data_IF_121982251228
#
_entry.id   IF_121982251228
#
_cell.length_a   1.000
_cell.length_b   1.000
_cell.length_c   1.000
_cell.angle_alpha   90.00
_cell.angle_beta   90.00
_cell.angle_gamma   90.00
#
_symmetry.space_group_name_H-M   'P 1'
#
loop_
_entity.id
_entity.type
_entity.pdbx_description
1 polymer ?
#
# COMPACT_ATOMS: atom_id res chain seq x y z
N UNK A 1 20.69 -14.09 -1.73
CA UNK A 1 19.79 -15.89 -2.03
C UNK A 1 19.19 -15.58 -0.50
N UNK A 2 17.47 -15.66 -0.83
CA UNK A 2 17.22 -15.85 0.45
C UNK A 2 16.67 -17.22 0.53
N UNK A 3 17.88 -17.78 1.80
CA UNK A 3 17.43 -19.49 2.12
C UNK A 3 15.80 -19.53 2.84
N UNK A 4 15.86 -20.91 2.61
CA UNK A 4 14.53 -22.00 2.82
C UNK A 4 13.49 -21.23 3.10
N UNK A 5 12.69 -20.41 2.21
CA UNK A 5 11.49 -19.64 2.05
C UNK A 5 10.25 -20.43 1.08
N UNK A 6 8.98 -20.56 1.21
CA UNK A 6 8.24 -21.14 0.49
C UNK A 6 8.29 -19.78 -0.56
N UNK A 7 8.65 -19.17 -1.41
CA UNK A 7 9.07 -18.47 -1.88
C UNK A 7 8.27 -18.65 -3.55
N UNK A 8 7.46 -17.86 -4.44
CA UNK A 8 6.69 -17.62 -5.73
C UNK A 8 7.03 -16.32 -6.10
N UNK A 9 8.29 -16.15 -6.92
CA UNK A 9 8.44 -15.34 -7.64
C UNK A 9 7.50 -15.11 -9.36
N UNK A 10 6.43 -14.36 -9.19
CA UNK A 10 5.30 -14.11 -10.09
C UNK A 10 6.31 -12.39 -11.19
N UNK A 11 6.13 -12.90 -12.05
CA UNK A 11 6.94 -12.15 -12.96
C UNK A 11 5.78 -11.27 -14.18
N UNK A 12 5.01 -10.36 -13.22
CA UNK A 12 3.85 -9.63 -14.13
C UNK A 12 3.65 -8.21 -13.39
N UNK A 13 2.92 -7.74 -14.22
CA UNK A 13 2.55 -6.01 -13.78
C UNK A 13 1.10 -6.36 -12.47
N UNK A 14 1.56 -6.22 -11.35
CA UNK A 14 0.56 -6.12 -10.05
C UNK A 14 -0.60 -5.18 -10.50
N UNK A 15 -0.71 -3.99 -11.61
CA UNK A 15 -1.59 -3.68 -12.18
C UNK A 15 -2.48 -4.58 -12.86
N UNK A 16 -2.38 -5.75 -13.74
CA UNK A 16 -2.76 -6.84 -14.52
C UNK A 16 -3.32 -8.26 -13.31
N UNK A 17 -2.31 -8.20 -12.50
CA UNK A 17 -2.48 -9.75 -11.42
C UNK A 17 -3.23 -9.75 -10.79
N UNK A 18 -4.32 -10.66 -11.20
CA UNK A 18 -5.21 -11.30 -11.02
C UNK A 18 -5.54 -11.81 -9.15
N UNK A 19 -5.61 -11.04 -8.38
CA UNK A 19 -5.42 -11.17 -7.28
C UNK A 19 -6.77 -12.12 -6.61
N UNK A 20 -8.11 -12.64 -7.15
CA UNK A 20 -8.55 -13.80 -7.17
C UNK A 20 -7.76 -15.05 -6.74
N UNK A 21 -6.50 -15.16 -7.41
CA UNK A 21 -5.79 -16.67 -7.34
C UNK A 21 -4.91 -16.48 -5.95
N UNK A 22 -5.12 -15.32 -4.76
CA UNK A 22 -4.43 -15.16 -3.40
C UNK A 22 -5.51 -16.07 -2.37
N UNK A 23 -4.46 -16.75 -1.47
CA UNK A 23 -5.20 -17.09 -0.80
C UNK A 23 -6.41 -16.10 0.24
N UNK A 24 -7.14 -16.43 1.07
CA UNK A 24 -8.34 -15.64 1.47
C UNK A 24 -7.50 -14.85 2.61
N UNK A 25 -7.55 -13.85 3.08
CA UNK A 25 -7.35 -13.09 4.30
C UNK A 25 -5.81 -12.64 3.87
N UNK A 26 -5.16 -12.42 3.00
CA UNK A 26 -3.84 -11.99 2.76
C UNK A 26 -3.54 -10.84 3.49
N UNK A 27 -1.99 -10.64 3.57
CA UNK A 27 -1.66 -9.53 3.66
C UNK A 27 -1.10 -9.06 2.67
N UNK A 28 -0.45 -7.59 2.48
CA UNK A 28 0.40 -6.89 1.33
C UNK A 28 1.24 -5.92 1.80
N UNK A 29 2.69 -6.55 1.92
CA UNK A 29 3.68 -5.64 1.93
C UNK A 29 4.36 -5.00 0.86
N UNK A 30 4.47 -3.46 1.08
CA UNK A 30 5.38 -3.30 -0.29
C UNK A 30 6.17 -1.90 0.03
N UNK A 31 7.18 -1.99 -1.02
CA UNK A 31 7.99 -0.31 -0.96
C UNK A 31 7.26 0.01 -2.57
N UNK A 32 6.31 0.94 -2.67
CA UNK A 32 5.67 1.09 -4.16
C UNK A 32 6.42 2.04 -4.91
N UNK A 33 6.74 2.29 -6.00
CA UNK A 33 6.73 3.33 -7.01
C UNK A 33 5.76 4.35 -6.73
N UNK A 34 6.15 6.03 -6.72
CA UNK A 34 5.23 6.79 -6.18
C UNK A 34 4.39 7.12 -7.33
N UNK A 35 4.59 7.07 -8.88
CA UNK A 35 4.14 7.81 -9.53
C UNK A 35 3.05 6.91 -9.97
N UNK A 36 2.56 5.34 -9.37
CA UNK A 36 1.30 3.95 -9.14
C UNK A 36 0.90 3.96 -7.68
N UNK A 37 1.31 4.79 -6.98
CA UNK A 37 0.86 4.00 -5.31
C UNK A 37 -1.00 4.65 -5.56
N UNK A 38 -1.58 5.51 -6.08
CA UNK A 38 -3.13 5.48 -6.27
C UNK A 38 -3.78 4.49 -6.91
N UNK A 39 -2.74 3.89 -7.75
CA UNK A 39 -3.58 2.80 -9.02
C UNK A 39 -3.54 1.61 -7.92
N UNK A 40 -2.24 1.39 -7.19
CA UNK A 40 -1.98 0.37 -6.16
C UNK A 40 -3.30 -0.10 -5.19
N UNK A 41 -3.11 1.30 -4.18
CA UNK A 41 -4.44 1.01 -3.36
C UNK A 41 -5.88 0.27 -3.99
N UNK A 42 -6.00 1.69 -4.83
CA UNK A 42 -6.90 1.42 -5.58
C UNK A 42 -7.21 -0.38 -6.10
N UNK A 43 -6.29 -0.72 -6.65
CA UNK A 43 -6.65 -2.23 -7.20
C UNK A 43 -6.80 -2.63 -6.13
N UNK A 44 -5.89 -2.96 -4.98
CA UNK A 44 -6.10 -3.52 -3.71
C UNK A 44 -7.72 -3.96 -2.95
N UNK A 45 -7.69 -2.07 -2.77
CA UNK A 45 -8.93 -2.16 -1.71
C UNK A 45 -10.18 -2.54 -2.66
N UNK A 46 -10.31 -2.53 -3.87
CA UNK A 46 -11.35 -2.39 -4.74
C UNK A 46 -11.46 -4.07 -5.42
N UNK A 47 -10.55 -4.86 -4.87
CA UNK A 47 -10.31 -6.77 -5.22
C UNK A 47 -11.39 -7.09 -4.11
N UNK A 48 -12.24 -8.43 -5.45
CA UNK A 48 -13.02 -9.12 -5.18
C UNK A 48 -12.63 -10.18 -4.07
N UNK A 49 -11.84 -10.45 -3.76
CA UNK A 49 -10.68 -11.11 -3.22
C UNK A 49 -10.18 -10.15 -1.82
N UNK A 50 -10.73 -9.96 -1.44
CA UNK A 50 -10.34 -9.07 -0.14
C UNK A 50 -9.06 -9.46 0.68
N UNK A 51 -8.47 -8.71 0.74
CA UNK A 51 -6.80 -8.72 1.77
C UNK A 51 -7.31 -8.34 2.87
N UNK A 52 -6.75 -8.63 4.18
CA UNK A 52 -6.55 -8.17 5.54
C UNK A 52 -6.19 -6.79 5.66
N UNK A 53 -5.07 -6.70 5.30
CA UNK A 53 -4.13 -5.65 5.94
C UNK A 53 -3.33 -5.18 4.79
N UNK A 54 -2.88 -3.62 4.42
CA UNK A 54 -1.75 -3.41 3.50
C UNK A 54 -0.80 -2.83 4.14
N UNK A 55 0.35 -2.36 3.94
CA UNK A 55 1.35 -2.16 4.84
C UNK A 55 2.20 -1.31 3.35
N UNK A 56 2.15 -0.03 3.45
CA UNK A 56 3.04 0.61 2.12
C UNK A 56 3.71 1.34 2.74
N UNK A 57 4.95 1.31 2.04
CA UNK A 57 6.05 2.70 1.62
C UNK A 57 5.87 3.37 0.65
N UNK A 58 5.17 4.71 0.77
CA UNK A 58 4.30 5.74 0.24
C UNK A 58 5.59 7.22 0.15
N UNK A 59 5.42 8.15 -0.61
CA UNK A 59 6.07 8.72 -0.47
C UNK A 59 5.43 9.91 0.76
N UNK A 60 6.23 10.39 1.99
CA UNK A 60 5.59 11.00 3.12
C UNK A 60 4.08 11.79 3.62
N UNK A 61 3.68 12.88 2.29
CA UNK A 61 2.92 13.44 1.99
C UNK A 61 1.88 12.80 1.29
N UNK A 62 1.90 11.40 0.70
CA UNK A 62 1.24 10.89 0.25
C UNK A 62 0.64 9.83 1.47
N UNK A 63 1.40 9.45 2.28
CA UNK A 63 0.66 9.08 3.32
C UNK A 63 -0.21 9.84 4.47
N UNK A 64 0.50 10.39 4.48
CA UNK A 64 -0.26 11.92 5.61
C UNK A 64 -1.47 12.49 4.72
N UNK A 65 -1.67 12.19 3.40
CA UNK A 65 -3.01 12.10 3.17
C UNK A 65 -4.27 11.45 2.51
N UNK A 66 -3.43 10.17 2.54
CA UNK A 66 -4.33 8.99 2.69
C UNK A 66 -5.19 8.65 4.45
N UNK A 67 -4.06 8.75 5.23
CA UNK A 67 -4.33 9.05 6.35
C UNK A 67 -5.02 10.29 6.96
N UNK A 68 -5.34 11.28 6.62
CA UNK A 68 -6.09 12.57 6.71
C UNK A 68 -7.59 12.49 6.91
N UNK A 69 -7.32 13.31 8.39
CA UNK A 69 -8.77 13.55 8.99
C UNK A 69 -9.82 14.22 8.32
N UNK A 70 -11.29 13.90 8.25
CA UNK A 70 -12.29 14.35 8.08
C UNK A 70 -12.12 15.89 7.93
N UNK A 71 -12.41 17.09 6.68
CA UNK A 71 -11.67 18.16 6.02
C UNK A 71 -11.14 18.47 6.03
N UNK A 72 -9.78 17.55 5.87
CA UNK A 72 -8.30 17.42 5.00
C UNK A 72 -8.66 16.48 4.16
N UNK A 73 -9.61 15.62 4.06
CA UNK A 73 -9.62 14.43 3.47
C UNK A 73 -9.07 14.69 1.57
N UNK A 74 -8.43 14.15 0.72
CA UNK A 74 -7.96 14.22 -0.35
C UNK A 74 -9.42 13.06 -1.26
N UNK A 75 -9.30 12.96 -2.75
CA UNK A 75 -10.38 11.80 -2.81
C UNK A 75 -9.26 10.41 -2.91
N UNK A 76 -7.99 11.05 -2.48
CA UNK A 76 -7.50 9.69 -3.06
C UNK A 76 -7.93 8.66 -1.36
N UNK A 77 -7.80 9.99 -0.22
CA UNK A 77 -8.04 9.66 1.37
C UNK A 77 -9.17 9.08 1.71
N UNK A 78 -10.28 9.62 0.84
CA UNK A 78 -11.71 9.06 0.94
C UNK A 78 -11.86 8.15 0.77
N UNK A 79 -11.58 7.74 -0.55
CA UNK A 79 -11.44 6.61 -1.68
C UNK A 79 -11.09 5.23 -0.54
N UNK A 80 -9.89 5.40 0.11
CA UNK A 80 -9.00 4.41 0.76
C UNK A 80 -9.96 4.12 1.89
N UNK A 81 -9.94 5.37 2.85
CA UNK A 81 -10.79 5.08 3.99
C UNK A 81 -12.31 4.76 3.95
N UNK A 82 -12.60 4.87 2.70
CA UNK A 82 -14.12 4.35 2.41
C UNK A 82 -13.96 2.51 2.64
N UNK A 83 -12.78 1.87 2.46
CA UNK A 83 -12.57 0.85 2.40
C UNK A 83 -11.62 -0.10 3.44
N UNK A 84 -10.87 0.97 4.17
CA UNK A 84 -9.94 0.27 5.01
C UNK A 84 -9.60 1.44 6.20
N UNK A 85 -9.60 0.89 7.82
CA UNK A 85 -9.00 1.89 8.17
C UNK A 85 -7.42 2.46 8.04
N UNK A 86 -7.02 3.89 8.10
CA UNK A 86 -5.91 4.48 7.78
C UNK A 86 -5.28 4.82 8.80
N UNK A 87 -3.69 4.55 8.87
CA UNK A 87 -2.99 4.88 9.94
C UNK A 87 -1.38 4.64 9.92
N UNK A 88 -0.77 5.52 10.12
CA UNK A 88 0.66 6.24 10.06
C UNK A 88 1.25 5.28 10.61
N UNK A 89 2.10 4.65 10.41
CA UNK A 89 3.55 4.21 10.28
C UNK A 89 5.09 5.31 10.47
N UNK A 90 5.74 4.50 10.62
CA UNK A 90 7.24 5.10 10.84
C UNK A 90 7.55 6.03 9.57
N UNK A 91 8.03 7.10 9.53
CA UNK A 91 8.56 7.82 8.44
C UNK A 91 10.59 7.35 8.37
N UNK A 92 10.45 6.88 6.89
CA UNK A 92 11.51 6.18 6.23
C UNK A 92 12.19 7.90 5.73
N UNK A 93 13.66 8.08 6.07
CA UNK A 93 14.47 9.02 5.72
C UNK A 93 15.18 9.02 4.46
N UNK A 94 15.09 9.77 3.45
CA UNK A 94 15.36 9.46 1.96
C UNK A 94 16.80 8.79 1.83
N UNK A 95 17.70 9.02 2.66
CA UNK A 95 19.12 8.85 2.94
C UNK A 95 19.47 7.10 2.87
N UNK A 96 17.95 6.56 3.01
CA UNK A 96 17.86 5.14 3.24
C UNK A 96 17.90 4.30 2.05
N UNK A 97 17.67 5.08 0.70
CA UNK A 97 17.37 4.80 -0.56
C UNK A 97 18.92 4.88 -1.48
N UNK A 98 18.53 3.97 -2.28
CA UNK A 98 19.82 3.53 -3.87
C UNK A 98 18.88 3.80 -4.82
N UNK A 99 19.51 4.91 -5.72
CA UNK A 99 19.19 6.13 -5.54
C UNK A 99 18.49 6.95 -4.48
N UNK A 100 19.01 8.31 -4.05
CA UNK A 100 17.85 8.78 -2.58
C UNK A 100 16.93 9.51 -3.48
N UNK A 101 15.51 9.62 -3.34
CA UNK A 101 14.43 10.33 -3.50
C UNK A 101 14.52 11.77 -3.22
N UNK A 102 13.86 12.73 -3.71
CA UNK A 102 13.97 13.95 -3.41
C UNK A 102 13.19 14.44 -2.00
N UNK A 103 12.30 13.24 -1.57
CA UNK A 103 10.94 13.39 -0.45
C UNK A 103 11.58 12.13 -0.09
N UNK A 104 10.99 12.43 1.73
CA UNK A 104 11.17 11.13 2.89
C UNK A 104 10.25 9.93 2.21
N UNK A 105 10.39 9.07 2.65
CA UNK A 105 8.83 7.59 2.83
C UNK A 105 8.67 7.93 3.87
N UNK A 106 6.85 7.62 4.17
CA UNK A 106 5.71 6.86 5.42
C UNK A 106 5.82 5.75 5.20
N UNK A 107 5.80 4.63 5.91
CA UNK A 107 4.46 3.75 6.21
C UNK A 107 3.23 4.15 6.18
N UNK A 108 2.09 3.58 5.55
CA UNK A 108 0.79 4.05 5.63
C UNK A 108 0.43 2.34 5.43
N UNK A 109 -0.60 2.19 6.51
CA UNK A 109 -1.19 0.94 6.67
C UNK A 109 -2.77 1.18 6.89
N UNK A 110 -3.16 -0.28 6.44
CA UNK A 110 -5.00 0.28 5.95
C UNK A 110 -5.36 -1.36 6.11
N UNK A 111 -6.08 -1.05 7.34
CA UNK A 111 -6.53 -2.82 7.88
C UNK A 111 -8.43 -2.67 6.98
N UNK A 112 -8.06 -3.52 6.33
CA UNK A 112 -9.10 -3.71 5.87
C UNK A 112 -10.73 -4.13 6.47
N UNK A 113 -11.82 -3.08 6.19
CA UNK A 113 -12.89 -2.99 7.50
C UNK A 113 -13.98 -4.32 6.58
N UNK A 114 -13.95 -5.06 7.53
CA UNK A 114 -14.70 -6.20 7.63
C UNK A 114 -16.19 -5.44 6.96
N UNK A 115 -17.11 -5.94 6.00
CA UNK A 115 -18.07 -5.38 5.64
C UNK A 115 -19.25 -6.40 5.80
#
# INVERSE_FOLDING_TARGET
QFPGKQLTVVHEDILQFDLSQLPADYVVVANVPYYITSKIVQKLLTAENKLRRTVLLVQKEVAERIAAEPGAMSLLGVSAQLYAEATLGPVVPRQFFVPPPKVDSQVVVLETRAQ
#
